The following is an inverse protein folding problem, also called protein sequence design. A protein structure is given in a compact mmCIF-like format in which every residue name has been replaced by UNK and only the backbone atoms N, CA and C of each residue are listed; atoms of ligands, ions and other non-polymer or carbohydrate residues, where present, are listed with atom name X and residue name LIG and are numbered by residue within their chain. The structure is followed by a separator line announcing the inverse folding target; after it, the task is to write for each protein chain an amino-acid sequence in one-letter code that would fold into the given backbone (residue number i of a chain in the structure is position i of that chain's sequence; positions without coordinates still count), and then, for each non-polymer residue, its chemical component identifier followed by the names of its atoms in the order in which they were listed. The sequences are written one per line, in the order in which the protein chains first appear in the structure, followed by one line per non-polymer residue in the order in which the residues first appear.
data_IF_463886470048
#
_entry.id   IF_463886470048
#
_cell.length_a   1.000
_cell.length_b   1.000
_cell.length_c   1.000
_cell.angle_alpha   90.00
_cell.angle_beta   90.00
_cell.angle_gamma   90.00
#
_symmetry.space_group_name_H-M   'P 1'
#
loop_
_entity.id
_entity.type
_entity.pdbx_description
1 polymer ?
#
# COMPACT_ATOMS: atom_id res chain seq x y z
N UNK A 1 -5.72 -22.62 0.19
CA UNK A 1 -5.66 -22.14 -1.45
C UNK A 1 -4.64 -20.52 -1.23
N UNK A 2 -3.91 -20.47 -2.20
CA UNK A 2 -3.28 -18.91 -2.44
C UNK A 2 -3.90 -18.19 -3.24
N UNK A 3 -4.22 -17.03 -2.47
CA UNK A 3 -4.43 -15.85 -2.86
C UNK A 3 -4.17 -15.37 -4.05
N UNK A 4 -5.15 -15.36 -5.43
CA UNK A 4 -4.64 -14.86 -6.70
C UNK A 4 -5.57 -14.28 -7.35
N UNK A 5 -4.55 -12.80 -8.30
CA UNK A 5 -5.15 -12.14 -9.53
C UNK A 5 -5.04 -12.17 -10.39
N UNK A 6 -5.68 -13.04 -11.75
CA UNK A 6 -5.50 -12.54 -12.58
C UNK A 6 -6.41 -11.44 -13.77
N UNK A 7 -5.61 -11.02 -14.70
CA UNK A 7 -6.15 -9.75 -15.11
C UNK A 7 -5.77 -10.21 -17.05
N UNK A 8 -6.96 -9.43 -17.74
CA UNK A 8 -6.68 -9.16 -19.21
C UNK A 8 -7.26 -8.24 -19.08
N UNK A 9 -6.56 -7.53 -20.12
CA UNK A 9 -7.21 -6.53 -20.89
C UNK A 9 -8.09 -5.51 -20.20
N UNK A 10 -7.48 -4.67 -18.57
CA UNK A 10 -8.01 -3.76 -17.71
C UNK A 10 -7.67 -2.52 -17.56
N UNK A 11 -8.15 -1.42 -17.90
CA UNK A 11 -6.99 -0.25 -17.85
C UNK A 11 -5.58 -0.46 -18.57
N UNK A 12 -4.51 0.26 -18.05
CA UNK A 12 -3.20 -0.29 -18.76
C UNK A 12 -2.67 -1.88 -18.36
N UNK A 13 -3.51 -2.11 -17.64
CA UNK A 13 -3.29 -4.02 -17.60
C UNK A 13 -3.43 -5.11 -18.70
N UNK A 14 -2.91 -5.13 -19.60
CA UNK A 14 -3.13 -6.27 -20.71
C UNK A 14 -3.07 -7.61 -20.60
N UNK A 15 -1.98 -8.00 -19.46
CA UNK A 15 -2.22 -9.38 -18.45
C UNK A 15 -1.10 -9.41 -17.40
N UNK A 16 -2.30 -9.96 -16.04
CA UNK A 16 -1.47 -10.36 -15.03
C UNK A 16 -1.66 -11.61 -14.69
N UNK A 17 -0.60 -11.91 -13.85
CA UNK A 17 -1.03 -13.59 -12.84
C UNK A 17 -0.12 -13.39 -11.51
N UNK A 18 -0.90 -13.13 -10.81
CA UNK A 18 -0.47 -12.43 -8.74
C UNK A 18 -0.93 -13.27 -8.12
N UNK A 19 0.47 -13.65 -7.43
CA UNK A 19 -0.21 -14.73 -6.33
C UNK A 19 0.36 -13.52 -5.12
N UNK A 20 -1.08 -13.27 -4.35
CA UNK A 20 -0.84 -12.24 -3.10
C UNK A 20 -0.45 -13.37 -2.10
N UNK A 21 0.92 -12.96 -0.91
CA UNK A 21 1.41 -13.07 -0.30
C UNK A 21 0.94 -12.25 1.35
N UNK A 22 1.57 -12.34 2.09
CA UNK A 22 1.07 -11.36 3.06
C UNK A 22 2.10 -10.15 2.98
N UNK A 23 2.83 -9.57 2.42
CA UNK A 23 3.56 -8.57 1.77
C UNK A 23 4.25 -9.06 0.65
N UNK A 24 3.37 -7.58 -0.17
CA UNK A 24 3.53 -7.55 -1.45
C UNK A 24 3.35 -6.50 -2.20
N UNK A 25 4.86 -5.96 -3.39
CA UNK A 25 5.12 -4.87 -3.93
C UNK A 25 5.29 -4.93 -5.49
N UNK A 26 4.56 -3.78 -5.42
CA UNK A 26 4.37 -3.44 -7.11
C UNK A 26 5.23 -2.55 -7.62
N UNK A 27 6.67 -2.19 -8.60
CA UNK A 27 7.37 -1.52 -9.11
C UNK A 27 7.12 -1.17 -10.73
N UNK A 28 7.43 -0.24 -10.99
CA UNK A 28 7.08 -0.22 -12.20
C UNK A 28 6.62 1.79 -12.87
N UNK A 29 6.82 2.14 -14.26
CA UNK A 29 7.04 3.40 -13.96
C UNK A 29 5.90 4.14 -14.35
N UNK A 30 5.63 5.12 -14.37
CA UNK A 30 4.64 6.20 -14.08
C UNK A 30 3.24 6.27 -15.07
N UNK A 31 2.44 5.78 -14.49
CA UNK A 31 0.82 4.94 -15.47
C UNK A 31 1.01 3.69 -15.74
N UNK A 32 1.94 3.05 -15.64
CA UNK A 32 1.92 1.58 -15.80
C UNK A 32 0.80 0.52 -15.20
N UNK A 33 0.42 1.22 -14.74
CA UNK A 33 -1.14 0.13 -13.60
C UNK A 33 -0.54 -0.15 -12.43
N UNK A 34 -0.02 0.35 -11.60
CA UNK A 34 0.31 -0.30 -10.42
C UNK A 34 -0.97 0.63 -9.47
N UNK A 35 -1.69 1.47 -9.43
CA UNK A 35 -2.50 1.63 -8.73
C UNK A 35 -4.00 1.10 -9.31
N UNK A 36 -4.08 0.64 -10.24
CA UNK A 36 -4.91 -0.31 -10.68
C UNK A 36 -5.21 -1.56 -10.09
N UNK A 37 -3.57 -2.05 -9.79
CA UNK A 37 -3.44 -3.39 -8.90
C UNK A 37 -3.89 -3.43 -7.53
N UNK A 38 -3.29 -2.16 -7.47
CA UNK A 38 -3.68 -2.03 -5.45
C UNK A 38 -5.23 -1.91 -5.28
N UNK A 39 -6.02 -0.65 -6.70
CA UNK A 39 -7.12 -0.54 -6.19
C UNK A 39 -8.35 -2.16 -6.52
N UNK A 40 -7.84 -2.92 -7.59
CA UNK A 40 -8.33 -4.52 -7.40
C UNK A 40 -8.17 -5.26 -6.17
N UNK A 41 -7.00 -5.04 -5.85
CA UNK A 41 -6.53 -5.84 -4.33
C UNK A 41 -7.59 -5.41 -2.94
N UNK A 42 -7.38 -4.04 -3.01
CA UNK A 42 -8.73 -3.54 -2.31
C UNK A 42 -10.24 -3.88 -2.18
N UNK A 43 -10.64 -3.78 -3.26
CA UNK A 43 -12.16 -4.27 -4.09
C UNK A 43 -12.07 -5.71 -3.62
N UNK A 44 -11.40 -6.35 -4.13
CA UNK A 44 -11.38 -8.07 -3.82
C UNK A 44 -11.36 -8.44 -2.25
N UNK A 45 -10.63 -8.28 -2.00
CA UNK A 45 -10.16 -8.64 -0.54
C UNK A 45 -10.46 -7.97 0.43
N UNK A 46 -11.51 -6.89 0.49
CA UNK A 46 -12.42 -6.55 1.59
C UNK A 46 -13.67 -6.54 0.81
N UNK A 47 -13.70 -7.26 -0.04
CA UNK A 47 -15.55 -7.52 -0.45
C UNK A 47 -16.05 -8.79 0.65
N UNK A 48 -16.84 -8.19 1.23
CA UNK A 48 -17.78 -9.26 1.79
C UNK A 48 -19.11 -10.19 1.18
N UNK A 49 -18.83 -10.99 0.54
CA UNK A 49 -20.38 -11.79 -0.44
C UNK A 49 -21.32 -11.22 0.20
N UNK A 50 -22.39 -10.61 -0.12
CA UNK A 50 -23.41 -10.12 1.14
C UNK A 50 -24.60 -10.84 -0.56
N UNK A 51 -25.01 -12.18 0.11
CA UNK A 51 -25.95 -13.13 -0.60
C UNK A 51 -27.48 -12.22 -1.03
N UNK A 52 -27.69 -11.14 -0.34
CA UNK A 52 -28.82 -10.56 -0.25
C UNK A 52 -28.67 -9.10 -0.94
N UNK A 53 -28.58 -9.13 -1.97
CA UNK A 53 -28.46 -8.06 -3.00
C UNK A 53 -28.32 -8.22 -4.44
N UNK A 54 -27.95 -7.02 -5.68
CA UNK A 54 -27.58 -7.39 -6.80
C UNK A 54 -25.93 -7.23 -6.33
N UNK A 55 -25.87 -8.54 -6.83
CA UNK A 55 -23.51 -8.92 -6.61
C UNK A 55 -23.27 -7.92 -7.85
N UNK A 56 -23.89 -7.98 -8.82
CA UNK A 56 -23.32 -7.00 -10.09
C UNK A 56 -23.31 -5.27 -9.73
N UNK A 57 -24.14 -5.24 -9.34
CA UNK A 57 -24.18 -3.63 -8.62
C UNK A 57 -23.19 -3.37 -8.33
N UNK A 58 -23.10 -4.19 -6.61
CA UNK A 58 -22.60 -3.96 -5.61
C UNK A 58 -21.06 -3.73 -5.89
N UNK A 59 -20.48 -4.96 -6.73
CA UNK A 59 -19.16 -4.78 -6.85
C UNK A 59 -19.12 -3.60 -8.30
N UNK A 60 -19.67 -3.43 -9.27
CA UNK A 60 -19.70 -2.29 -9.79
C UNK A 60 -19.48 -0.92 -8.91
N UNK A 61 -20.36 -0.41 -8.18
CA UNK A 61 -20.27 0.41 -7.37
C UNK A 61 -19.21 0.35 -7.18
N UNK A 62 -18.60 -0.51 -6.17
CA UNK A 62 -16.69 -0.42 -5.74
C UNK A 62 -15.87 -0.04 -6.58
N UNK A 63 -15.46 -0.41 -8.31
CA UNK A 63 -14.84 -0.13 -9.08
C UNK A 63 -15.31 1.59 -9.36
N UNK A 64 -16.14 2.13 -9.18
CA UNK A 64 -16.95 3.54 -9.59
C UNK A 64 -16.06 4.38 -8.31
N UNK A 65 -16.76 4.25 -7.15
CA UNK A 65 -15.90 4.39 -6.29
C UNK A 65 -14.05 4.35 -5.89
N UNK A 66 -13.77 3.76 -6.21
CA UNK A 66 -11.99 3.39 -6.63
C UNK A 66 -11.79 4.33 -8.08
N UNK A 67 -13.03 4.83 -8.81
CA UNK A 67 -12.21 5.99 -9.91
C UNK A 67 -11.81 4.89 -10.86
N UNK A 68 -12.06 3.28 -11.24
CA UNK A 68 -11.92 2.33 -12.12
C UNK A 68 -12.42 1.50 -13.11
N UNK A 69 -13.86 1.90 -12.87
CA UNK A 69 -15.41 1.72 -13.65
C UNK A 69 -14.99 1.93 -14.98
N UNK A 70 -14.36 2.91 -15.30
CA UNK A 70 -14.25 3.23 -16.28
C UNK A 70 -12.71 2.64 -17.62
N UNK A 71 -12.17 1.64 -17.07
CA UNK A 71 -10.87 0.69 -17.27
C UNK A 71 -11.52 -0.16 -17.77
N UNK A 72 -12.83 -1.08 -17.82
CA UNK A 72 -13.70 -2.11 -18.24
C UNK A 72 -13.65 -1.98 -19.91
N UNK A 73 -13.16 -2.82 -20.29
CA UNK A 73 -13.08 -2.76 -22.29
C UNK A 73 -13.89 -4.04 -22.55
N UNK A 74 -14.58 -4.72 -23.81
CA UNK A 74 -15.04 -5.34 -24.27
C UNK A 74 -14.77 -6.77 -24.31
N UNK A 75 -13.39 -6.76 -24.00
CA UNK A 75 -12.54 -8.27 -23.71
C UNK A 75 -11.58 -8.22 -22.25
N UNK A 76 -12.82 -7.26 -21.11
CA UNK A 76 -11.80 -7.10 -20.14
C UNK A 76 -12.20 -8.72 -19.71
N UNK A 77 -11.41 -9.53 -18.94
CA UNK A 77 -11.29 -10.60 -17.51
C UNK A 77 -10.21 -10.31 -16.45
N UNK A 78 -11.74 -10.47 -15.31
CA UNK A 78 -10.64 -10.64 -13.59
C UNK A 78 -10.90 -11.94 -13.74
N UNK A 79 -9.95 -12.42 -12.61
CA UNK A 79 -10.60 -13.67 -12.05
C UNK A 79 -9.66 -13.42 -10.59
N UNK A 80 -10.16 -13.26 -9.47
CA UNK A 80 -9.75 -13.72 -8.42
C UNK A 80 -9.90 -14.66 -7.47
N UNK A 81 -9.00 -14.91 -6.42
CA UNK A 81 -9.66 -16.28 -6.03
C UNK A 81 -8.99 -16.39 -4.52
N UNK A 82 -9.75 -17.16 -3.76
CA UNK A 82 -8.99 -16.61 -2.20
C UNK A 82 -9.42 -18.07 -1.39
N UNK A 83 -8.97 -18.05 0.37
CA UNK A 83 -9.81 -19.42 0.94
C UNK A 83 -10.91 -19.57 0.88
N UNK A 84 -11.68 -19.20 0.30
CA UNK A 84 -13.46 -18.40 0.87
C UNK A 84 -14.30 -18.67 -0.63
N UNK A 85 -13.67 -18.62 -1.92
CA UNK A 85 -14.45 -18.50 -3.07
C UNK A 85 -13.37 -17.94 -3.77
N UNK A 86 -14.20 -18.09 -4.74
CA UNK A 86 -13.41 -17.17 -6.58
C UNK A 86 -15.31 -15.99 -6.68
N UNK A 87 -14.42 -15.22 -7.18
CA UNK A 87 -15.20 -13.59 -7.95
C UNK A 87 -14.10 -13.78 -9.74
N UNK A 88 -15.38 -13.76 -10.60
CA UNK A 88 -14.55 -13.93 -11.77
C UNK A 88 -15.48 -12.59 -12.67
N UNK A 89 -14.68 -11.64 -13.59
CA UNK A 89 -15.47 -11.09 -14.90
C UNK A 89 -15.45 -11.69 -15.77
N UNK A 90 -15.98 -11.71 -16.88
CA UNK A 90 -15.97 -11.91 -18.20
C UNK A 90 -17.65 -11.77 -18.66
N UNK A 91 -17.91 -11.33 -20.09
CA UNK A 91 -18.72 -10.81 -20.87
C UNK A 91 -19.93 -10.08 -19.92
N UNK A 92 -19.02 -9.06 -19.33
CA UNK A 92 -19.66 -8.02 -18.96
C UNK A 92 -20.35 -8.01 -17.79
N UNK A 93 -20.08 -9.44 -17.18
CA UNK A 93 -20.89 -9.95 -15.86
C UNK A 93 -19.77 -10.30 -15.03
N UNK A 94 -19.95 -10.07 -13.86
CA UNK A 94 -19.38 -10.50 -12.44
C UNK A 94 -19.83 -11.61 -11.81
N UNK A 95 -19.64 -13.07 -11.75
CA UNK A 95 -19.91 -13.72 -10.95
C UNK A 95 -19.08 -14.63 -9.99
N UNK A 96 -19.83 -15.42 -8.63
CA UNK A 96 -18.92 -15.84 -8.29
C UNK A 96 -18.90 -17.51 -7.16
N UNK A 97 -17.74 -17.66 -6.85
CA UNK A 97 -18.61 -19.55 -6.11
C UNK A 97 -18.27 -19.54 -4.85
N UNK A 98 -18.54 -19.32 -3.98
CA UNK A 98 -18.64 -19.69 -2.57
C UNK A 98 -19.36 -20.51 -1.99
N UNK A 99 -18.42 -21.66 -1.24
CA UNK A 99 -18.57 -22.66 -0.46
C UNK A 99 -19.69 -22.20 0.20
N UNK A 100 -21.18 -23.31 0.71
CA UNK A 100 -21.81 -23.12 1.65
C UNK A 100 -21.72 -22.49 2.88
N UNK A 101 -20.71 -23.05 3.40
CA UNK A 101 -20.45 -23.64 5.23
C UNK A 101 -19.39 -22.68 5.42
N UNK A 102 -18.50 -21.76 5.32
CA UNK A 102 -17.82 -21.21 6.14
C UNK A 102 -18.17 -19.74 6.58
N UNK A 103 -18.18 -18.86 7.94
CA UNK A 103 -18.36 -18.23 8.35
C UNK A 103 -17.05 -17.02 7.87
N UNK A 104 -17.61 -16.27 7.22
CA UNK A 104 -17.02 -15.32 5.93
C UNK A 104 -16.08 -14.44 7.48
N UNK A 105 -15.12 -14.35 7.27
CA UNK A 105 -14.01 -13.64 8.25
C UNK A 105 -14.47 -11.92 7.71
N UNK A 106 -14.66 -11.25 7.98
CA UNK A 106 -14.70 -9.75 7.37
C UNK A 106 -13.42 -10.03 7.45
N UNK A 107 -12.68 -10.21 6.21
CA UNK A 107 -11.01 -8.75 6.13
C UNK A 107 -11.60 -7.45 5.73
N UNK A 108 -11.03 -6.36 6.58
CA UNK A 108 -11.16 -5.63 6.34
C UNK A 108 -10.12 -4.45 6.10
N UNK A 109 -10.01 -4.44 4.54
CA UNK A 109 -8.95 -3.75 4.09
C UNK A 109 -8.88 -2.02 4.23
N UNK A 110 -7.96 -1.63 4.49
CA UNK A 110 -7.75 -0.11 4.22
C UNK A 110 -6.40 0.47 2.93
N UNK A 111 -7.20 1.09 2.09
CA UNK A 111 -6.72 1.88 1.15
C UNK A 111 -6.10 2.86 1.44
N UNK A 112 -4.54 3.28 1.21
CA UNK A 112 -4.02 4.47 1.58
C UNK A 112 -3.63 5.02 0.07
N UNK A 113 -4.37 6.46 -0.92
CA UNK A 113 -3.94 6.83 -1.82
C UNK A 113 -2.25 7.50 -1.90
N UNK A 114 -2.00 7.53 -2.95
CA UNK A 114 -0.53 8.02 -3.14
C UNK A 114 -0.62 9.28 -2.97
N UNK A 115 -2.12 10.12 -3.14
CA UNK A 115 -2.47 11.71 -3.03
C UNK A 115 -2.94 12.15 -1.41
N UNK A 116 -2.62 10.94 -0.09
CA UNK A 116 -3.02 11.30 1.14
C UNK A 116 -2.44 12.52 1.17
N UNK A 117 -1.24 13.20 0.60
CA UNK A 117 -0.90 14.64 0.88
C UNK A 117 -1.97 16.14 0.95
N UNK A 118 -2.58 15.69 0.04
CA UNK A 118 -3.58 16.51 -0.02
C UNK A 118 -4.27 16.43 1.16
N UNK A 119 -4.90 16.14 2.02
CA UNK A 119 -4.93 15.92 3.24
C UNK A 119 -5.01 16.56 4.59
N UNK A 120 -3.46 16.66 4.50
CA UNK A 120 -2.69 17.52 5.41
C UNK A 120 -2.82 18.88 5.08
N UNK A 121 -2.27 18.91 3.66
CA UNK A 121 -2.38 20.11 2.98
C UNK A 121 -3.76 21.64 3.20
N UNK A 122 -5.53 20.25 3.40
CA UNK A 122 -6.61 20.81 3.09
C UNK A 122 -7.45 20.61 4.27
N UNK A 123 -6.49 20.11 5.14
CA UNK A 123 -7.79 19.32 6.29
C UNK A 123 -8.61 20.12 6.86
N UNK A 124 -8.74 21.58 6.84
CA UNK A 124 -9.57 22.49 7.32
C UNK A 124 -10.53 22.71 6.03
N UNK A 125 -10.31 23.11 5.41
CA UNK A 125 -11.26 23.03 3.91
C UNK A 125 -11.71 21.60 3.29
N UNK A 126 -11.18 20.46 3.85
CA UNK A 126 -12.33 19.06 3.56
C UNK A 126 -13.66 19.27 3.39
N UNK A 127 -14.44 19.83 4.51
CA UNK A 127 -15.99 19.65 5.14
C UNK A 127 -16.15 20.89 4.12
N UNK A 128 -15.70 21.62 3.85
CA UNK A 128 -16.70 23.27 3.50
C UNK A 128 -16.15 22.17 1.36
N UNK A 129 -15.39 21.96 1.15
CA UNK A 129 -15.59 20.84 -0.17
C UNK A 129 -16.36 19.60 -0.50
N UNK A 130 -16.48 19.13 0.34
CA UNK A 130 -17.45 17.61 0.19
C UNK A 130 -18.66 18.28 0.78
N UNK A 131 -19.05 19.58 1.46
CA UNK A 131 -20.52 20.24 1.61
C UNK A 131 -20.82 20.96 0.32
N UNK A 132 -20.20 21.27 -0.52
CA UNK A 132 -20.15 22.04 -1.81
C UNK A 132 -20.19 21.21 -3.09
N UNK A 133 -20.40 20.18 -2.31
CA UNK A 133 -20.28 18.65 -3.53
C UNK A 133 -18.88 18.66 -4.91
N UNK A 134 -17.94 19.25 -3.90
CA UNK A 134 -16.19 19.10 -4.66
C UNK A 134 -16.25 17.24 -5.51
N UNK A 135 -15.65 16.88 -6.18
CA UNK A 135 -15.45 15.66 -6.53
C UNK A 135 -14.09 15.53 -6.28
N UNK A 136 -13.92 15.19 -4.80
CA UNK A 136 -13.18 14.19 -4.01
C UNK A 136 -13.42 13.03 -4.42
N UNK A 137 -12.29 11.97 -4.30
CA UNK A 137 -12.33 10.64 -4.21
C UNK A 137 -12.59 9.79 -3.14
N UNK A 138 -13.19 8.86 -2.74
CA UNK A 138 -13.98 8.69 -2.14
C UNK A 138 -12.85 7.52 -1.28
N UNK A 139 -12.08 7.39 -1.80
CA UNK A 139 -10.75 6.66 -1.04
C UNK A 139 -10.19 7.95 -0.09
N UNK A 140 -9.74 8.62 -0.59
CA UNK A 140 -9.25 10.19 0.01
C UNK A 140 -9.92 10.81 1.16
N UNK A 141 -11.09 10.44 1.21
CA UNK A 141 -12.05 10.94 2.08
C UNK A 141 -12.49 10.10 2.97
N UNK A 142 -12.00 8.61 2.82
CA UNK A 142 -11.97 7.56 3.77
C UNK A 142 -10.65 7.94 4.99
N UNK A 143 -9.43 8.14 4.35
CA UNK A 143 -8.18 8.57 4.65
C UNK A 143 -8.51 9.66 5.75
N UNK A 144 -9.09 10.65 4.99
CA UNK A 144 -9.34 11.24 5.70
C UNK A 144 -10.43 11.60 7.15
N UNK A 145 -11.08 10.87 7.21
CA UNK A 145 -12.29 10.32 8.21
C UNK A 145 -11.03 9.50 9.07
N UNK A 146 -10.28 8.31 9.23
CA UNK A 146 -9.62 8.05 9.81
C UNK A 146 -8.88 8.51 9.82
N UNK A 147 -7.55 9.36 9.26
CA UNK A 147 -6.54 10.66 9.37
C UNK A 147 -7.07 11.31 11.46
N UNK A 148 -8.61 11.78 11.02
CA UNK A 148 -9.23 12.70 11.85
C UNK A 148 -8.87 12.25 12.95
N UNK A 149 -9.82 11.05 13.02
CA UNK A 149 -9.65 9.74 14.61
C UNK A 149 -8.53 10.16 14.61
N UNK A 150 -7.46 9.57 14.10
CA UNK A 150 -6.01 9.45 14.43
C UNK A 150 -5.14 10.71 15.27
N UNK A 151 -5.59 11.92 14.99
CA UNK A 151 -5.31 13.36 15.31
C UNK A 151 -6.37 13.53 16.68
N UNK A 152 -7.56 12.59 17.05
CA UNK A 152 -8.09 13.03 18.12
C UNK A 152 -7.56 12.18 19.38
N UNK A 153 -7.17 10.97 18.81
CA UNK A 153 -6.45 9.89 19.77
C UNK A 153 -5.07 10.72 20.21
N UNK A 154 -4.41 10.70 19.50
CA UNK A 154 -2.97 10.98 19.46
C UNK A 154 -2.80 12.73 19.24
N UNK A 155 -3.05 13.66 19.57
CA UNK A 155 -3.09 14.73 20.06
C UNK A 155 -1.21 14.92 19.79
N UNK A 156 -0.72 14.47 20.50
CA UNK A 156 0.83 14.26 20.34
C UNK A 156 1.58 13.41 20.38
N UNK A 157 1.78 13.22 18.75
CA UNK A 157 2.27 12.15 18.01
C UNK A 157 4.11 12.04 17.96
N UNK A 158 4.53 11.62 18.38
CA UNK A 158 6.21 11.12 18.54
C UNK A 158 6.50 10.41 16.34
N UNK A 159 7.20 11.24 16.29
CA UNK A 159 7.46 10.63 14.61
C UNK A 159 8.81 10.11 14.59
N UNK A 160 9.37 9.19 15.38
CA UNK A 160 10.66 8.48 15.29
C UNK A 160 11.68 8.70 14.23
N UNK A 161 10.89 8.45 13.16
CA UNK A 161 11.66 8.54 12.20
C UNK A 161 12.56 9.48 11.67
N UNK A 162 12.03 10.78 12.20
CA UNK A 162 12.19 12.16 11.53
C UNK A 162 12.84 13.10 13.08
N UNK A 163 13.08 12.60 14.06
CA UNK A 163 13.05 13.16 15.78
C UNK A 163 12.04 13.95 15.83
N UNK A 164 10.98 13.87 15.47
CA UNK A 164 10.17 15.27 15.31
C UNK A 164 8.82 14.80 16.32
N UNK A 165 8.04 16.04 16.51
CA UNK A 165 6.61 15.74 17.75
C UNK A 165 5.67 16.40 16.98
N UNK A 166 4.61 15.90 16.19
CA UNK A 166 3.39 16.37 15.98
C UNK A 166 2.77 16.55 16.78
N UNK A 167 1.77 17.41 16.83
CA UNK A 167 0.94 18.46 17.89
C UNK A 167 -0.03 19.06 17.05
N UNK A 168 -1.06 18.51 17.70
CA UNK A 168 -2.87 19.03 17.44
C UNK A 168 -3.34 19.72 18.25
N UNK A 169 -4.05 21.05 18.56
CA UNK A 169 -5.18 21.37 19.20
C UNK A 169 -6.28 21.69 18.37
N UNK A 170 -7.41 21.64 18.54
CA UNK A 170 -8.86 21.42 17.89
C UNK A 170 -8.79 23.09 16.41
N UNK A 171 -7.52 23.65 17.00
CA UNK A 171 -7.43 24.83 16.01
C UNK A 171 -5.94 24.74 14.68
N UNK A 172 -5.36 24.26 15.66
CA UNK A 172 -3.63 24.07 15.14
C UNK A 172 -3.01 22.63 14.95
N UNK A 173 -2.34 23.01 13.80
CA UNK A 173 -1.14 21.82 13.89
C UNK A 173 0.25 21.94 13.43
N UNK A 174 0.94 21.93 14.46
CA UNK A 174 2.27 22.19 14.43
C UNK A 174 3.32 20.90 14.59
N UNK A 175 4.28 21.01 14.65
CA UNK A 175 5.95 20.15 14.42
C UNK A 175 6.84 20.70 15.52
N UNK A 176 7.11 20.43 16.00
CA UNK A 176 8.40 20.17 17.02
C UNK A 176 9.41 19.30 16.44
N UNK A 177 10.36 20.59 16.11
CA UNK A 177 11.69 20.13 15.82
C UNK A 177 12.82 19.84 17.23
N UNK A 178 13.27 18.16 17.50
CA UNK A 178 13.48 18.56 18.84
C UNK A 178 15.22 18.80 18.23
N UNK A 179 15.84 18.82 17.22
CA UNK A 179 17.30 19.09 17.18
C UNK A 179 17.86 20.42 17.04
N UNK A 180 16.52 21.02 16.91
CA UNK A 180 16.84 22.46 16.49
C UNK A 180 15.73 23.53 17.86
N UNK A 181 14.97 22.21 19.02
CA UNK A 181 14.47 22.58 19.45
C UNK A 181 13.11 23.40 19.12
N UNK A 182 12.40 24.04 17.32
CA UNK A 182 11.98 24.85 17.10
C UNK A 182 10.47 24.64 17.22
N UNK A 183 9.52 24.88 16.96
CA UNK A 183 7.90 24.78 16.60
C UNK A 183 7.79 25.28 15.18
N UNK A 184 7.05 24.79 14.31
CA UNK A 184 6.51 25.26 12.79
C UNK A 184 5.34 24.77 12.99
N UNK A 185 4.62 25.31 12.57
CA UNK A 185 3.24 25.15 11.62
C UNK A 185 3.46 24.33 10.83
N UNK A 186 2.59 22.67 10.97
CA UNK A 186 3.11 21.11 9.87
C UNK A 186 2.65 22.00 8.49
N UNK A 187 1.69 22.89 7.77
CA UNK A 187 1.83 23.13 6.93
C UNK A 187 2.81 23.95 5.97
N UNK A 188 3.89 24.54 6.57
CA UNK A 188 4.98 24.56 6.83
C UNK A 188 6.22 23.88 6.02
N UNK A 189 5.63 22.44 6.67
CA UNK A 189 6.98 21.11 6.41
C UNK A 189 7.09 21.02 5.04
N UNK A 190 7.89 20.15 4.87
CA UNK A 190 8.52 19.29 3.71
C UNK A 190 6.64 18.19 3.23
N UNK A 191 7.03 18.55 1.78
CA UNK A 191 5.95 17.48 1.11
C UNK A 191 6.07 16.08 1.64
N UNK A 192 7.09 15.49 1.25
CA UNK A 192 7.41 14.37 2.36
C UNK A 192 7.26 14.19 3.85
N UNK A 193 7.36 14.73 4.85
CA UNK A 193 7.02 14.97 5.63
C UNK A 193 5.51 15.22 6.30
N UNK A 194 4.57 16.10 5.27
CA UNK A 194 3.07 16.10 5.02
C UNK A 194 2.51 15.16 4.59
N UNK A 195 3.51 14.23 3.40
CA UNK A 195 2.46 13.32 3.07
C UNK A 195 2.90 11.67 4.32
N UNK A 196 4.17 11.69 4.92
CA UNK A 196 4.49 10.48 5.67
C UNK A 196 3.72 10.50 7.40
N UNK A 197 3.65 11.85 8.19
CA UNK A 197 3.42 12.13 9.39
C UNK A 197 1.37 11.36 9.67
N UNK A 198 0.78 11.80 8.15
CA UNK A 198 -0.82 11.12 8.02
C UNK A 198 -0.79 10.07 8.08
N UNK A 199 0.28 9.32 6.91
CA UNK A 199 0.45 8.22 6.64
C UNK A 199 0.79 6.76 8.43
N UNK A 200 1.72 7.68 9.12
CA UNK A 200 1.62 7.19 10.27
C UNK A 200 1.07 7.05 11.14
N UNK A 201 0.40 7.96 11.35
CA UNK A 201 -0.77 8.29 12.35
C UNK A 201 -2.00 7.12 11.55
N UNK A 202 -2.48 7.07 10.53
CA UNK A 202 -3.44 6.46 10.08
C UNK A 202 -2.84 4.82 10.11
N UNK A 203 -2.04 4.42 9.84
CA UNK A 203 -1.77 3.20 10.23
C UNK A 203 -1.62 2.45 11.87
N UNK A 204 -1.37 4.00 12.90
CA UNK A 204 -1.37 3.75 14.49
C UNK A 204 -3.00 3.32 14.19
N UNK A 205 -3.33 4.01 14.12
CA UNK A 205 -4.61 4.20 14.93
C UNK A 205 -5.58 3.26 14.16
N UNK A 206 -5.64 2.95 13.01
CA UNK A 206 -5.89 1.35 11.99
C UNK A 206 -5.81 0.13 13.13
N UNK A 207 -4.09 -0.09 13.50
CA UNK A 207 -3.79 -1.26 13.60
C UNK A 207 -3.85 -1.18 15.52
N UNK A 208 -4.28 0.11 15.84
CA UNK A 208 -4.21 -0.46 17.87
C UNK A 208 -5.90 -0.42 17.72
N UNK A 209 -7.05 0.14 16.81
CA UNK A 209 -8.69 0.02 16.76
C UNK A 209 -8.69 -1.49 16.19
N UNK A 210 -7.67 -2.08 15.72
CA UNK A 210 -7.95 -3.24 14.78
C UNK A 210 -9.21 -3.61 13.83
N UNK A 211 -10.09 -2.12 13.35
CA UNK A 211 -10.59 -2.32 12.24
C UNK A 211 -10.63 -2.81 10.80
N UNK A 212 -8.77 -2.88 10.80
CA UNK A 212 -8.52 -3.40 9.63
C UNK A 212 -7.23 -4.67 9.69
N UNK A 213 -6.97 -5.28 9.03
CA UNK A 213 -6.21 -6.68 9.08
C UNK A 213 -5.29 -6.66 7.60
N UNK A 214 -5.48 -5.96 6.72
CA UNK A 214 -4.56 -6.01 5.52
C UNK A 214 -4.64 -4.15 5.03
N UNK A 215 -3.69 -4.02 4.40
CA UNK A 215 -3.48 -2.19 3.81
C UNK A 215 -2.85 -2.79 2.83
N UNK A 216 -3.17 -1.66 1.85
CA UNK A 216 -3.25 -1.36 0.62
C UNK A 216 -2.68 0.28 0.45
N UNK A 217 -1.22 0.06 0.30
CA UNK A 217 -0.87 1.67 0.42
C UNK A 217 0.49 2.25 -0.63
N UNK A 218 -0.05 3.44 -1.47
CA UNK A 218 0.14 3.81 -2.28
C UNK A 218 1.51 4.54 -2.46
N UNK A 219 2.68 4.58 -3.08
CA UNK A 219 3.48 4.81 -3.10
C UNK A 219 4.19 6.09 -1.75
N UNK A 220 4.54 4.97 -0.74
CA UNK A 220 4.41 5.43 1.04
C UNK A 220 5.69 6.27 0.97
N UNK A 221 6.63 5.86 0.21
CA UNK A 221 7.97 6.69 -0.12
C UNK A 221 8.14 8.29 -1.12
N UNK A 222 6.64 8.15 -1.62
CA UNK A 222 7.13 9.94 -2.88
C UNK A 222 7.30 10.90 -1.97
N UNK A 223 8.42 11.91 -2.45
CA UNK A 223 9.24 12.59 -1.87
C UNK A 223 10.13 12.32 -0.78
N UNK A 224 10.45 11.16 -0.56
CA UNK A 224 11.39 11.09 0.85
C UNK A 224 12.73 10.08 0.18
N UNK A 225 13.63 10.80 0.82
CA UNK A 225 15.30 10.69 0.28
C UNK A 225 15.44 8.63 0.53
N UNK A 226 16.20 8.28 0.44
CA UNK A 226 16.43 6.38 0.06
C UNK A 226 16.58 5.94 1.54
N UNK A 227 17.24 6.92 2.45
CA UNK A 227 17.59 6.72 3.53
C UNK A 227 16.23 6.27 4.95
N UNK A 228 15.63 7.29 4.21
CA UNK A 228 14.03 7.53 4.98
C UNK A 228 13.10 6.36 4.88
N UNK A 229 13.14 5.90 3.46
CA UNK A 229 12.45 5.26 2.56
C UNK A 229 13.06 3.69 3.54
N UNK A 230 14.05 3.59 3.84
CA UNK A 230 14.08 1.96 4.87
C UNK A 230 13.35 2.13 6.19
N UNK A 231 13.45 3.41 6.65
CA UNK A 231 13.20 3.66 7.98
C UNK A 231 11.32 3.63 8.08
N UNK A 232 11.22 4.41 7.14
CA UNK A 232 9.40 4.08 6.76
C UNK A 232 8.86 2.66 6.28
N UNK A 233 9.56 1.62 5.80
CA UNK A 233 9.50 0.58 5.40
C UNK A 233 9.32 -0.43 6.66
N UNK A 234 10.49 -0.61 7.31
CA UNK A 234 10.34 -0.71 9.27
C UNK A 234 9.62 -0.70 9.77
N UNK A 235 9.02 1.09 9.36
CA UNK A 235 7.59 1.04 10.58
C UNK A 235 6.40 0.33 10.09
N UNK A 236 6.59 0.52 8.71
CA UNK A 236 5.08 -0.35 7.92
C UNK A 236 5.22 -2.02 8.28
N UNK A 237 6.06 -2.67 8.00
CA UNK A 237 6.43 -3.52 8.78
C UNK A 237 6.30 -4.35 10.15
N UNK A 238 6.70 -3.62 10.70
CA UNK A 238 6.63 -3.65 12.24
C UNK A 238 5.07 -3.81 12.68
N UNK A 239 3.88 -2.86 12.33
CA UNK A 239 2.71 -2.25 12.15
C UNK A 239 1.82 -3.48 11.72
N UNK A 240 2.07 -3.43 10.65
CA UNK A 240 0.95 -4.30 9.62
C UNK A 240 1.69 -5.51 9.33
N UNK A 241 0.73 -6.44 9.41
CA UNK A 241 0.76 -8.08 9.10
C UNK A 241 0.91 -8.59 7.88
N UNK A 242 0.25 -7.92 7.36
CA UNK A 242 0.03 -8.26 5.80
C UNK A 242 -0.44 -6.76 4.86
N UNK A 243 0.50 -6.31 3.97
CA UNK A 243 0.85 -5.15 3.17
C UNK A 243 0.66 -5.67 1.71
N UNK A 244 0.59 -4.28 0.85
CA UNK A 244 0.29 -4.46 -0.45
C UNK A 244 0.99 -3.35 -0.67
N UNK A 245 2.17 -2.79 -0.95
CA UNK A 245 2.51 -1.25 -1.71
C UNK A 245 2.92 -1.51 -3.09
N UNK A 246 2.46 -0.13 -3.63
CA UNK A 246 2.78 0.44 -4.78
C UNK A 246 4.19 1.54 -4.76
N UNK A 247 5.48 1.28 -5.82
CA UNK A 247 6.68 2.15 -5.49
C UNK A 247 7.23 2.33 -6.99
N UNK A 248 7.61 3.17 -6.89
CA UNK A 248 8.89 3.72 -8.24
C UNK A 248 10.13 3.56 -7.59
N UNK A 249 10.05 3.42 -6.01
CA UNK A 249 11.68 3.15 -5.82
C UNK A 249 12.69 2.41 -5.75
N UNK A 250 13.41 2.14 -6.68
CA UNK A 250 14.62 1.11 -6.51
C UNK A 250 14.84 0.74 -5.06
N UNK A 251 14.99 1.79 -3.89
CA UNK A 251 15.67 1.72 -2.88
C UNK A 251 14.79 1.33 -2.02
N UNK A 252 13.12 1.48 -2.09
CA UNK A 252 12.51 0.53 -1.07
C UNK A 252 12.27 -0.89 -1.37
N UNK A 253 12.74 -1.67 -2.79
CA UNK A 253 12.82 -2.79 -2.97
C UNK A 253 14.47 -3.57 -2.60
N UNK A 254 15.54 -2.67 -2.68
CA UNK A 254 16.52 -2.71 -1.68
C UNK A 254 16.31 -2.91 -0.23
N UNK A 255 15.77 -1.91 0.68
CA UNK A 255 15.12 -2.12 1.75
C UNK A 255 14.30 -3.67 2.22
N UNK A 256 13.05 -3.82 1.50
CA UNK A 256 12.55 -5.31 1.40
C UNK A 256 13.49 -6.20 1.11
N UNK A 257 14.63 -6.28 0.37
CA UNK A 257 15.90 -7.54 0.00
C UNK A 257 16.40 -7.69 1.20
N UNK A 258 16.93 -6.16 2.25
CA UNK A 258 17.99 -5.76 3.55
C UNK A 258 16.89 -6.96 4.53
N UNK A 259 15.24 -7.00 4.55
CA UNK A 259 14.59 -7.74 5.07
C UNK A 259 14.48 -9.22 5.17
N UNK A 260 14.83 -9.68 3.99
CA UNK A 260 14.40 -10.74 3.57
C UNK A 260 15.49 -11.53 3.96
N UNK A 261 17.02 -11.09 3.40
CA UNK A 261 18.30 -11.21 3.53
C UNK A 261 18.53 -11.72 5.48
N UNK A 262 18.17 -10.31 6.22
CA UNK A 262 18.57 -10.83 7.51
C UNK A 262 17.51 -12.28 8.20
N UNK A 263 16.53 -12.76 7.27
CA UNK A 263 15.94 -14.11 7.70
C UNK A 263 16.64 -14.84 6.90
N UNK A 264 17.34 -15.13 5.77
CA UNK A 264 17.89 -16.15 5.19
C UNK A 264 19.36 -16.21 5.94
N UNK A 265 20.20 -14.99 6.56
CA UNK A 265 21.00 -14.97 7.26
C UNK A 265 21.03 -15.69 8.67
N UNK A 266 19.83 -15.83 9.41
CA UNK A 266 19.68 -16.12 10.67
C UNK A 266 19.77 -17.76 10.14
N UNK A 267 18.81 -18.18 9.15
CA UNK A 267 18.78 -19.75 9.10
C UNK A 267 20.09 -20.15 9.05
N UNK A 268 21.03 -19.46 7.76
CA UNK A 268 22.53 -19.93 7.77
C UNK A 268 23.38 -19.77 9.14
N UNK A 269 23.16 -18.78 10.05
CA UNK A 269 23.90 -18.87 11.22
C UNK A 269 23.25 -18.50 12.00
N UNK A 270 22.39 -19.18 12.90
CA UNK A 270 21.84 -19.29 13.54
C UNK A 270 22.69 -18.23 15.36
N UNK A 271 24.04 -18.42 15.36
CA UNK A 271 24.68 -17.90 16.09
C UNK A 271 24.93 -16.35 15.94
N UNK A 272 24.61 -15.80 14.86
CA UNK A 272 25.00 -14.22 14.79
C UNK A 272 23.59 -13.38 14.97
N UNK A 273 22.84 -14.22 15.43
CA UNK A 273 21.32 -13.67 15.45
C UNK A 273 21.12 -12.28 16.45
N UNK A 274 22.48 -12.27 16.90
CA UNK A 274 22.33 -10.89 17.71
C UNK A 274 22.96 -9.71 17.18
N UNK A 275 23.95 -10.24 16.08
CA UNK A 275 24.58 -8.95 15.45
C UNK A 275 23.55 -8.80 14.30
N UNK A 276 22.92 -9.54 13.62
CA UNK A 276 21.72 -9.56 13.13
C UNK A 276 20.32 -8.44 13.50
N UNK A 277 19.90 -8.90 14.72
CA UNK A 277 19.13 -7.71 15.76
C UNK A 277 19.38 -5.94 15.46
N UNK A 278 20.55 -5.95 15.66
CA UNK A 278 21.07 -5.04 15.69
C UNK A 278 21.25 -3.91 14.05
N UNK A 279 21.28 -4.72 13.59
CA UNK A 279 21.05 -3.89 11.88
C UNK A 279 19.75 -3.89 11.74
N UNK A 280 18.73 -5.39 11.68
CA UNK A 280 17.59 -5.36 11.20
C UNK A 280 16.79 -5.69 12.12
N UNK A 281 15.67 -4.85 12.58
CA UNK A 281 14.97 -5.16 13.91
C UNK A 281 14.26 -6.14 13.92
N UNK A 282 13.93 -6.98 14.69
CA UNK A 282 13.82 -8.71 14.49
C UNK A 282 11.98 -8.98 14.10
N UNK A 283 10.98 -7.52 14.39
CA UNK A 283 9.69 -7.63 14.11
C UNK A 283 10.00 -7.38 12.45
N UNK A 284 11.01 -6.41 11.53
CA UNK A 284 11.15 -6.14 10.40
C UNK A 284 11.20 -7.67 9.78
N UNK A 285 11.95 -8.42 9.91
CA UNK A 285 12.53 -10.04 9.64
C UNK A 285 11.34 -10.33 8.56
N UNK A 286 11.32 -10.17 7.08
CA UNK A 286 10.59 -10.99 6.41
C UNK A 286 11.33 -12.47 5.92
N UNK A 287 10.10 -13.41 6.01
CA UNK A 287 10.22 -14.80 5.49
C UNK A 287 10.34 -14.43 4.05
N UNK A 288 10.97 -14.96 3.01
CA UNK A 288 10.81 -15.02 1.92
C UNK A 288 9.42 -15.67 1.38
N UNK A 289 8.86 -16.81 1.80
CA UNK A 289 7.86 -17.42 1.26
C UNK A 289 6.30 -16.70 1.40
N UNK A 290 6.40 -15.92 2.07
CA UNK A 290 5.24 -14.85 2.73
C UNK A 290 5.39 -13.55 1.73
N UNK A 291 6.90 -13.14 0.84
CA UNK A 291 7.07 -12.17 -0.12
C UNK A 291 6.42 -12.61 -1.64
N UNK A 292 5.88 -11.41 -2.15
CA UNK A 292 5.12 -11.33 -3.71
C UNK A 292 6.31 -9.82 -4.41
N UNK A 293 6.36 -10.26 -5.02
CA UNK A 293 7.24 -8.93 -5.83
C UNK A 293 7.33 -8.75 -7.06
N UNK A 294 6.66 -7.62 -7.94
CA UNK A 294 6.25 -8.00 -9.01
C UNK A 294 6.75 -6.59 -10.17
N UNK A 295 7.16 -6.64 -11.33
CA UNK A 295 6.95 -5.33 -12.14
C UNK A 295 5.97 -5.56 -12.99
N UNK A 296 5.71 -3.98 -13.26
CA UNK A 296 4.63 -3.85 -13.88
C UNK A 296 5.41 -3.05 -15.18
N UNK A 297 5.56 -3.57 -16.46
CA UNK A 297 6.13 -3.33 -17.61
C UNK A 297 5.26 -3.28 -19.11
N UNK A 298 4.86 -2.49 -19.87
CA UNK A 298 4.24 -2.59 -21.21
C UNK A 298 3.05 -3.13 -20.88
N UNK A 299 2.10 -2.95 -19.61
CA UNK A 299 0.72 -3.44 -19.59
C UNK A 299 1.07 -5.12 -18.85
N UNK A 300 2.26 -5.78 -18.74
CA UNK A 300 2.35 -6.63 -18.08
C UNK A 300 2.49 -6.47 -16.78
N UNK A 301 2.52 -7.55 -15.74
CA UNK A 301 2.75 -7.99 -14.20
C UNK A 301 3.92 -9.06 -14.53
N UNK A 302 4.86 -9.02 -13.90
CA UNK A 302 6.53 -10.27 -14.37
C UNK A 302 6.88 -10.05 -12.56
N UNK A 303 7.05 -11.71 -12.14
CA UNK A 303 6.87 -11.95 -11.16
C UNK A 303 8.63 -11.60 -10.87
N UNK A 304 9.33 -10.78 -9.82
CA UNK A 304 10.66 -10.21 -9.67
C UNK A 304 11.65 -11.22 -8.58
N UNK A 305 10.78 -12.38 -7.96
CA UNK A 305 11.48 -12.98 -7.20
C UNK A 305 12.75 -13.57 -7.91
N UNK A 306 13.71 -14.16 -7.14
CA UNK A 306 14.26 -15.05 -7.32
C UNK A 306 14.13 -15.87 -6.52
N UNK A 307 13.87 -17.87 -7.06
CA UNK A 307 13.58 -18.82 -6.44
C UNK A 307 15.32 -19.24 -5.90
N UNK A 308 16.10 -19.16 -7.01
CA UNK A 308 17.07 -19.66 -6.11
C UNK A 308 18.05 -18.75 -4.95
N UNK A 309 17.92 -17.51 -5.24
CA UNK A 309 18.86 -16.61 -4.14
C UNK A 309 17.96 -16.74 -2.84
N UNK A 310 16.57 -16.40 -2.69
CA UNK A 310 15.85 -16.35 -2.45
C UNK A 310 15.70 -14.93 -2.18
N UNK A 311 15.51 -14.08 -2.72
CA UNK A 311 15.55 -12.40 -3.06
C UNK A 311 14.59 -11.96 -4.14
N UNK A 312 14.55 -10.54 -4.06
CA UNK A 312 13.54 -9.80 -5.33
C UNK A 312 15.30 -9.05 -6.24
N UNK A 313 15.38 -9.14 -7.59
CA UNK A 313 16.03 -9.05 -8.51
C UNK A 313 15.76 -7.64 -8.80
N UNK A 314 16.32 -6.22 -8.18
CA UNK A 314 16.79 -5.31 -8.31
C UNK A 314 17.13 -4.63 -9.81
N UNK A 315 17.86 -5.12 -10.00
CA UNK A 315 18.43 -4.67 -11.46
C UNK A 315 17.69 -5.09 -13.34
N UNK A 316 16.13 -5.32 -13.00
CA UNK A 316 15.70 -5.35 -13.77
C UNK A 316 14.69 -3.72 -13.63
N UNK A 317 15.17 -2.88 -12.95
CA UNK A 317 14.48 -1.63 -12.93
C UNK A 317 14.93 -0.31 -13.70
N UNK A 318 16.49 -0.48 -13.83
CA UNK A 318 17.30 0.61 -14.51
C UNK A 318 17.67 0.69 -15.90
N UNK A 319 16.21 0.49 -16.53
CA UNK A 319 16.44 0.60 -18.00
C UNK A 319 16.96 2.24 -18.33
N UNK A 320 16.73 3.15 -17.67
CA UNK A 320 17.01 4.53 -17.55
C UNK A 320 18.49 4.68 -17.82
N UNK A 321 19.13 3.76 -16.70
CA UNK A 321 20.96 3.97 -16.60
C UNK A 321 21.75 3.77 -17.64
N UNK A 322 20.48 2.29 -18.74
CA UNK A 322 21.55 1.98 -19.71
C UNK A 322 21.04 3.07 -21.14
N UNK A 323 19.84 3.63 -21.00
CA UNK A 323 19.87 4.54 -22.23
C UNK A 323 20.77 5.74 -21.90
N UNK A 324 20.85 5.84 -20.81
CA UNK A 324 21.71 7.53 -20.58
C UNK A 324 23.09 7.16 -20.58
N UNK A 325 23.89 5.51 -21.08
CA UNK A 325 25.36 5.47 -21.31
C UNK A 325 24.79 5.23 -22.64
N UNK A 326 24.16 4.99 -23.71
CA UNK A 326 24.32 5.23 -24.88
C UNK A 326 24.00 6.35 -25.58
N UNK A 327 23.90 7.45 -24.90
CA UNK A 327 23.90 8.82 -25.41
C UNK A 327 24.98 10.05 -24.67
N UNK A 328 25.85 8.78 -24.54
CA UNK A 328 27.56 9.42 -23.95
C UNK A 328 28.61 9.06 -25.22
#
# INVERSE_FOLDING_TARGET
MDRKLIIRNFGAIKSASICLKDYNIFIGEQGSGKSTIAKLITIFEGYTINRIGDFQQSLLSLFEEHNIASYFNEDTYIHFTWESGTIYYEDNRFACEVPESKEISTIANLYIPAERFFVSTFSRSIATLVLNKAPIPQTLLNFASIYEKAKNKYPNYNISIFDMLFQTDKSNETLYLKESRKTIPFKDASSGIQSVIPLLMVLDYAVDEKEYNRFVIEEPELNLFPQTQVKLLQQIVRKCSKVTLTTHSPYLLSAFNNLIEAHNALISNPSKAEEIYKLVPKECILNFENVGAYKIENGKVVSILDEEYRLIIADQIDSVADLMRLNN
#
